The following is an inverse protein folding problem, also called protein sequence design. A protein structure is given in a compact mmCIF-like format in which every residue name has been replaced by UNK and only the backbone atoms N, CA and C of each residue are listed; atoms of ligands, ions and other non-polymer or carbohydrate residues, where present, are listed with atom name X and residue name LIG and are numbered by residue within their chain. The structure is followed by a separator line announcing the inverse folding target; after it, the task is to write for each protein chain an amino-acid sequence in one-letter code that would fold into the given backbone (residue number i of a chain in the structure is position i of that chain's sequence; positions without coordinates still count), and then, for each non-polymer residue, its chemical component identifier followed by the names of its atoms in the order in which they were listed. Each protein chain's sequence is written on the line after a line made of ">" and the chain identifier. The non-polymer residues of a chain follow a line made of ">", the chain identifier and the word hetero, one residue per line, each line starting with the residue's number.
data_IF_480247212576
#
_entry.id   IF_480247212576
#
_cell.length_a   1.000
_cell.length_b   1.000
_cell.length_c   1.000
_cell.angle_alpha   90.00
_cell.angle_beta   90.00
_cell.angle_gamma   90.00
#
_symmetry.space_group_name_H-M   'P 1'
#
loop_
_entity.id
_entity.type
_entity.pdbx_description
1 polymer ?
#
# COMPACT_ATOMS: atom_id res chain seq x y z
N UNK A 1 -0.18 5.92 -12.34
CA UNK A 1 -1.06 4.61 -11.70
C UNK A 1 -0.55 3.32 -12.99
N UNK A 2 0.44 3.34 -14.08
CA UNK A 2 0.48 2.48 -14.46
C UNK A 2 2.08 1.89 -13.88
N UNK A 3 2.79 2.68 -13.79
CA UNK A 3 4.48 2.77 -13.35
C UNK A 3 4.62 1.30 -12.18
N UNK A 4 3.27 1.55 -10.88
CA UNK A 4 3.45 0.92 -9.73
C UNK A 4 3.26 -0.77 -10.18
N UNK A 5 2.71 -0.99 -11.20
CA UNK A 5 2.28 -2.18 -11.70
C UNK A 5 3.31 -3.07 -12.59
N UNK A 6 4.27 -1.86 -13.15
CA UNK A 6 5.34 -1.76 -13.65
C UNK A 6 6.42 -2.77 -12.51
N UNK A 7 6.29 -1.94 -11.62
CA UNK A 7 7.37 -2.44 -10.76
C UNK A 7 7.61 -3.53 -9.50
N UNK A 8 5.86 -4.32 -9.50
CA UNK A 8 5.78 -5.03 -8.84
C UNK A 8 5.68 -6.42 -10.19
N UNK A 9 5.81 -6.29 -11.13
CA UNK A 9 5.98 -7.31 -12.73
C UNK A 9 7.38 -7.47 -12.37
N UNK A 10 8.55 -6.12 -12.47
CA UNK A 10 9.58 -6.33 -12.36
C UNK A 10 10.19 -6.85 -10.72
N UNK A 11 9.31 -7.31 -10.18
CA UNK A 11 9.98 -7.83 -8.54
C UNK A 11 9.49 -9.35 -8.74
N UNK A 12 8.40 -9.65 -9.33
CA UNK A 12 7.86 -10.97 -9.36
C UNK A 12 9.49 -11.53 -10.73
N UNK A 13 9.18 -11.16 -11.55
CA UNK A 13 10.42 -11.45 -12.51
C UNK A 13 12.11 -11.71 -11.76
N UNK A 14 12.38 -10.91 -11.31
CA UNK A 14 13.32 -10.44 -10.10
C UNK A 14 13.53 -12.18 -9.14
N UNK A 15 12.40 -12.21 -8.38
CA UNK A 15 11.94 -13.79 -7.55
C UNK A 15 12.22 -14.79 -8.11
N UNK A 16 11.68 -14.80 -9.77
CA UNK A 16 11.55 -15.90 -10.58
C UNK A 16 12.60 -16.73 -11.00
N UNK A 17 13.94 -15.63 -11.29
CA UNK A 17 14.99 -15.30 -12.02
C UNK A 17 16.24 -15.78 -10.44
N UNK A 18 15.83 -15.73 -9.30
CA UNK A 18 16.51 -16.10 -8.29
C UNK A 18 15.85 -17.08 -7.23
N UNK A 19 15.37 -17.55 -7.86
CA UNK A 19 14.54 -18.88 -7.17
C UNK A 19 14.11 -18.54 -5.78
N UNK A 20 13.94 -17.58 -5.41
CA UNK A 20 13.27 -17.38 -3.91
C UNK A 20 12.54 -15.86 -3.99
N UNK A 21 11.69 -15.76 -3.14
CA UNK A 21 10.85 -14.55 -2.61
C UNK A 21 11.27 -13.45 -1.86
N UNK A 22 11.36 -12.18 -1.75
CA UNK A 22 11.78 -11.45 -0.65
C UNK A 22 10.97 -11.78 0.14
N UNK A 23 11.40 -11.05 1.48
CA UNK A 23 10.54 -11.17 2.71
C UNK A 23 10.22 -10.04 3.20
N UNK A 24 10.76 -8.87 2.87
CA UNK A 24 10.20 -7.42 2.33
C UNK A 24 10.78 -6.69 1.43
N UNK A 25 9.45 -5.60 0.87
CA UNK A 25 9.83 -5.06 -0.41
C UNK A 25 10.02 -3.60 0.52
N UNK A 26 10.65 -3.34 -0.77
CA UNK A 26 11.03 -1.87 -0.52
C UNK A 26 10.26 -0.81 -2.02
N UNK A 27 9.65 -0.04 -1.55
CA UNK A 27 8.90 1.06 -2.57
C UNK A 27 9.05 2.19 -2.17
N UNK A 28 10.24 2.93 -3.06
CA UNK A 28 10.29 4.34 -3.13
C UNK A 28 10.33 4.93 -4.41
N UNK A 29 10.45 6.64 -4.15
CA UNK A 29 10.59 7.48 -5.09
C UNK A 29 12.21 7.43 -4.81
N UNK A 30 12.62 7.78 -6.54
CA UNK A 30 14.52 7.79 -6.67
C UNK A 30 14.46 8.99 -5.65
N UNK A 31 14.31 10.02 -5.63
CA UNK A 31 14.44 11.51 -5.20
C UNK A 31 14.31 11.57 -3.48
N UNK A 32 13.55 10.16 -2.72
CA UNK A 32 13.63 9.84 -1.53
C UNK A 32 14.31 9.27 -1.10
N UNK A 33 15.36 7.95 -1.99
CA UNK A 33 16.05 7.05 -1.45
C UNK A 33 16.88 7.38 -0.74
N UNK A 34 17.40 8.48 -0.69
CA UNK A 34 18.24 9.14 0.26
C UNK A 34 17.74 9.54 2.16
N UNK A 35 16.62 9.50 1.97
CA UNK A 35 15.89 9.50 3.27
C UNK A 35 16.19 8.23 4.00
N UNK A 36 16.34 8.40 5.20
CA UNK A 36 16.76 7.40 6.31
C UNK A 36 16.13 6.14 6.16
N UNK A 37 16.73 4.96 6.45
CA UNK A 37 16.40 3.74 5.84
C UNK A 37 15.14 3.22 7.02
N UNK A 38 14.34 2.90 7.29
CA UNK A 38 13.46 1.93 8.47
C UNK A 38 14.54 1.36 8.64
N UNK A 39 14.51 0.99 10.46
CA UNK A 39 15.05 -0.18 10.85
C UNK A 39 14.65 -1.14 10.28
N UNK A 40 14.89 -2.09 9.48
CA UNK A 40 14.58 -3.14 8.45
C UNK A 40 14.14 -3.88 9.39
N UNK A 41 15.37 -4.24 10.59
CA UNK A 41 15.22 -5.61 11.32
C UNK A 41 14.03 -5.43 12.57
N UNK A 42 13.28 -4.47 12.47
CA UNK A 42 12.22 -4.44 13.39
C UNK A 42 10.54 -4.93 12.52
N UNK A 43 10.81 -4.82 10.96
CA UNK A 43 9.89 -5.14 10.39
C UNK A 43 9.50 -6.67 10.53
N UNK A 44 8.10 -6.71 10.69
CA UNK A 44 7.34 -7.44 10.70
C UNK A 44 7.03 -8.00 9.37
N UNK A 45 7.03 -9.51 8.42
CA UNK A 45 6.53 -10.29 7.23
C UNK A 45 4.81 -9.75 6.63
N UNK A 46 4.35 -9.42 7.47
CA UNK A 46 2.57 -8.79 7.44
C UNK A 46 2.88 -7.42 7.82
N UNK A 47 3.77 -6.72 7.96
CA UNK A 47 3.52 -5.36 8.47
C UNK A 47 3.74 -4.24 7.52
N UNK A 48 3.29 -3.04 7.36
CA UNK A 48 3.38 -1.85 5.79
C UNK A 48 3.68 -0.50 7.19
N UNK A 49 4.71 -0.03 6.52
CA UNK A 49 5.61 0.68 7.05
C UNK A 49 5.17 1.75 5.97
N UNK A 50 4.79 3.41 6.52
CA UNK A 50 4.25 4.19 5.33
C UNK A 50 4.89 5.51 6.44
N UNK A 51 5.99 6.26 6.39
CA UNK A 51 5.93 7.42 6.65
C UNK A 51 5.17 8.27 6.97
N UNK A 52 4.48 9.28 8.11
CA UNK A 52 3.88 10.49 8.03
C UNK A 52 4.65 11.59 7.15
N UNK A 53 3.81 12.55 6.95
CA UNK A 53 4.20 13.78 6.60
C UNK A 53 4.04 14.56 5.39
N UNK A 54 3.87 14.08 4.06
CA UNK A 54 3.26 14.50 2.92
C UNK A 54 2.19 13.82 2.02
N UNK A 55 1.31 13.39 2.77
CA UNK A 55 -0.06 13.13 1.94
C UNK A 55 -0.96 14.65 1.42
N UNK A 56 -0.54 14.84 0.50
CA UNK A 56 -1.03 16.27 -0.12
C UNK A 56 -2.62 15.88 -0.67
N UNK A 57 -3.50 15.54 -0.08
CA UNK A 57 -4.64 14.62 -0.38
C UNK A 57 -4.60 12.97 -1.03
N UNK A 58 -3.63 12.71 -1.03
CA UNK A 58 -2.64 11.74 -2.56
C UNK A 58 -2.14 10.65 -1.45
N UNK A 59 -1.74 9.42 -2.30
CA UNK A 59 -1.34 8.39 -1.93
C UNK A 59 -0.19 8.66 -1.80
N UNK A 60 0.27 7.77 -0.32
CA UNK A 60 1.63 8.64 0.07
C UNK A 60 2.60 8.07 -1.16
N UNK A 61 3.55 8.77 -2.02
CA UNK A 61 4.57 7.94 -2.59
C UNK A 61 5.87 8.40 -2.41
N UNK A 62 5.97 8.94 -1.53
CA UNK A 62 7.82 8.52 -0.47
C UNK A 62 8.29 7.35 -0.88
N UNK A 63 7.68 6.29 0.47
CA UNK A 63 7.89 5.36 0.55
C UNK A 63 7.32 4.38 0.96
N UNK A 64 7.32 3.17 1.18
CA UNK A 64 7.12 2.15 1.80
C UNK A 64 7.99 1.01 2.44
N UNK A 65 7.64 0.32 3.33
CA UNK A 65 8.12 -1.33 3.65
C UNK A 65 7.38 -2.27 3.81
N UNK A 66 6.89 -3.27 2.96
CA UNK A 66 6.20 -4.19 3.05
C UNK A 66 6.23 -5.25 3.17
N UNK A 67 5.54 -6.12 3.61
CA UNK A 67 5.61 -7.75 3.59
C UNK A 67 5.62 -8.04 2.15
N UNK A 68 5.81 -9.24 1.67
CA UNK A 68 6.02 -9.15 0.73
C UNK A 68 4.11 -10.07 0.04
N UNK A 69 3.66 -10.35 0.85
CA UNK A 69 2.39 -10.46 0.29
C UNK A 69 1.89 -9.24 0.15
N UNK A 70 1.89 -8.59 1.52
CA UNK A 70 1.03 -6.82 1.33
C UNK A 70 2.07 -6.39 0.31
N UNK A 71 3.42 -6.48 -0.32
CA UNK A 71 3.72 -6.04 -1.93
C UNK A 71 2.59 -6.12 -3.01
N UNK A 72 2.14 -7.54 -3.28
CA UNK A 72 0.89 -7.44 -4.00
C UNK A 72 -0.21 -6.72 -4.24
N UNK A 73 -0.72 -6.46 -2.67
CA UNK A 73 -1.68 -5.30 -2.74
C UNK A 73 -1.73 -4.05 -2.99
N UNK A 74 -0.46 -3.40 -2.40
CA UNK A 74 -0.13 -1.58 -2.46
C UNK A 74 0.04 -1.85 -4.05
N UNK A 75 1.29 -2.62 -4.77
CA UNK A 75 1.28 -2.37 -6.27
C UNK A 75 0.19 -2.30 -7.10
N UNK A 76 -0.60 -3.28 -6.85
CA UNK A 76 -2.11 -3.67 -7.65
C UNK A 76 -3.00 -3.00 -7.00
N UNK A 77 -3.24 -2.21 -5.98
CA UNK A 77 -4.10 -1.78 -5.82
C UNK A 77 -5.18 -0.56 -6.75
N UNK A 78 -4.23 -0.12 -7.15
CA UNK A 78 -4.80 1.04 -8.49
C UNK A 78 -5.30 -0.09 -9.84
N UNK A 79 -4.99 -0.80 -9.59
CA UNK A 79 -5.21 -2.08 -10.47
C UNK A 79 -6.68 -2.50 -9.99
N UNK A 80 -6.48 -2.61 -8.81
CA UNK A 80 -8.24 -3.35 -8.64
C UNK A 80 -9.23 -2.20 -8.15
N UNK A 81 -8.62 -1.00 -7.98
CA UNK A 81 -9.75 0.29 -7.59
C UNK A 81 -10.39 0.32 -9.12
N UNK A 82 -9.17 0.70 -9.97
CA UNK A 82 -10.02 1.42 -11.77
C UNK A 82 -10.54 -0.08 -12.07
N UNK A 83 -10.39 -1.23 -12.00
CA UNK A 83 -10.94 -2.37 -12.74
C UNK A 83 -12.21 -2.97 -11.86
N UNK A 84 -12.21 -2.72 -10.78
CA UNK A 84 -12.93 -3.68 -9.90
C UNK A 84 -13.99 -3.18 -8.88
N UNK A 85 -14.19 -1.67 -9.25
CA UNK A 85 -15.07 -1.12 -8.21
C UNK A 85 -14.75 -1.27 -6.64
N UNK A 86 -13.38 -1.62 -6.32
CA UNK A 86 -12.70 -1.82 -5.18
C UNK A 86 -12.72 -0.76 -3.91
N UNK A 87 -12.91 0.53 -4.69
CA UNK A 87 -13.45 1.50 -3.60
C UNK A 87 -14.85 1.47 -3.25
N UNK A 88 -15.73 1.74 -3.94
CA UNK A 88 -16.82 1.56 -3.94
C UNK A 88 -17.25 0.74 -2.66
N UNK A 89 -16.86 -0.80 -2.75
CA UNK A 89 -17.11 -2.09 -2.10
C UNK A 89 -16.70 -1.72 -0.69
N UNK A 90 -15.57 -1.19 -0.48
CA UNK A 90 -14.94 -0.94 0.64
C UNK A 90 -15.68 0.49 1.54
N UNK A 91 -15.41 1.65 0.67
CA UNK A 91 -16.01 2.78 1.32
C UNK A 91 -17.67 2.26 1.50
N UNK A 92 -18.29 1.28 1.52
CA UNK A 92 -19.54 1.68 1.66
C UNK A 92 -19.77 0.67 2.85
N UNK A 93 -18.56 0.16 3.44
CA UNK A 93 -18.32 -0.61 4.59
C UNK A 93 -17.96 0.03 5.63
N UNK A 94 -17.36 1.37 5.45
CA UNK A 94 -16.73 2.22 5.91
C UNK A 94 -18.10 3.17 7.24
N UNK A 95 -18.07 3.11 8.46
CA UNK A 95 -19.24 3.93 9.45
C UNK A 95 -19.27 4.99 9.05
N UNK A 96 -19.98 5.23 8.76
CA UNK A 96 -21.06 6.60 8.19
C UNK A 96 -20.17 8.04 9.59
N UNK A 97 -19.85 7.83 10.09
CA UNK A 97 -19.21 8.85 11.08
C UNK A 97 -17.67 9.34 10.30
N UNK A 98 -17.33 7.92 9.33
CA UNK A 98 -15.87 8.83 8.71
C UNK A 98 -16.31 9.21 7.40
N UNK A 99 -17.53 9.75 7.48
CA UNK A 99 -18.10 10.64 5.84
C UNK A 99 -18.21 11.66 6.01
N UNK A 100 -17.82 12.28 7.27
CA UNK A 100 -18.61 13.92 7.86
C UNK A 100 -16.91 14.91 8.12
N UNK A 101 -16.92 15.33 6.72
CA UNK A 101 -15.98 16.62 6.72
C UNK A 101 -15.33 16.90 5.30
N UNK A 102 -16.39 17.27 3.90
CA UNK A 102 -16.64 17.01 2.65
C UNK A 102 -15.61 18.43 2.12
N UNK A 103 -14.84 17.52 1.04
CA UNK A 103 -13.75 17.75 0.05
C UNK A 103 -14.50 16.79 -1.04
N UNK A 104 -15.52 17.10 -1.35
CA UNK A 104 -16.15 16.14 -2.79
C UNK A 104 -15.03 15.62 -3.56
N UNK A 105 -13.84 15.98 -3.73
CA UNK A 105 -12.51 15.52 -4.75
C UNK A 105 -11.93 14.99 -4.04
N UNK A 106 -11.37 15.03 -2.63
CA UNK A 106 -10.37 14.05 -1.80
C UNK A 106 -11.21 12.83 -1.39
N UNK A 107 -11.10 11.52 -2.12
CA UNK A 107 -11.66 10.27 -1.69
C UNK A 107 -10.42 10.09 -0.40
N UNK A 108 -11.35 10.41 0.76
CA UNK A 108 -10.50 10.48 1.88
C UNK A 108 -9.87 9.26 2.46
N UNK A 109 -9.62 8.03 1.73
CA UNK A 109 -9.52 7.28 2.13
C UNK A 109 -7.77 6.93 0.98
N UNK A 110 -7.09 7.36 1.41
CA UNK A 110 -5.64 7.05 0.89
C UNK A 110 -5.71 5.56 0.54
N UNK A 111 -5.80 4.64 -0.35
CA UNK A 111 -5.45 3.58 -0.97
C UNK A 111 -4.76 2.79 0.08
N UNK A 112 -3.75 2.96 1.01
CA UNK A 112 -2.95 2.98 1.95
C UNK A 112 -4.21 2.38 2.98
N UNK A 113 -4.71 3.75 3.63
CA UNK A 113 -5.49 3.35 4.59
C UNK A 113 -6.43 1.93 4.37
N UNK A 114 -7.31 2.19 3.31
CA UNK A 114 -7.85 0.49 2.78
C UNK A 114 -7.25 -0.80 3.23
N UNK A 115 -6.26 -0.43 2.08
CA UNK A 115 -5.18 -1.66 2.53
C UNK A 115 -4.81 -2.08 4.28
N UNK A 116 -4.63 -1.16 5.17
CA UNK A 116 -4.11 -0.93 6.17
C UNK A 116 -5.39 -1.68 6.87
N UNK A 117 -6.57 -1.58 6.97
CA UNK A 117 -7.82 -1.86 7.26
C UNK A 117 -7.94 -3.40 7.38
N UNK A 118 -7.98 -3.67 5.60
CA UNK A 118 -8.08 -5.34 5.21
C UNK A 118 -7.05 -5.72 5.46
N UNK A 119 -6.09 -5.62 6.27
CA UNK A 119 -5.41 -6.30 7.18
C UNK A 119 -5.42 -6.77 9.28
N UNK A 120 -6.16 -5.29 9.08
CA UNK A 120 -6.76 -5.65 10.51
C UNK A 120 -7.94 -6.62 10.95
N UNK A 121 -8.96 -6.75 9.62
CA UNK A 121 -9.61 -7.00 10.24
C UNK A 121 -9.45 -9.04 9.53
N UNK A 122 -8.02 -9.23 8.94
CA UNK A 122 -7.92 -10.52 8.74
C UNK A 122 -7.51 -11.43 9.90
N UNK A 123 -6.70 -10.52 10.91
CA UNK A 123 -6.02 -11.03 12.18
C UNK A 123 -7.15 -11.20 13.35
N UNK A 124 -8.54 -10.60 12.92
CA UNK A 124 -9.37 -10.92 14.53
C UNK A 124 -9.72 -12.49 14.22
N UNK A 125 -9.49 -13.06 13.61
CA UNK A 125 -9.72 -14.38 13.14
C UNK A 125 -8.98 -15.52 13.62
N UNK A 126 -8.22 -15.81 14.28
CA UNK A 126 -7.64 -16.73 15.21
C UNK A 126 -7.62 -17.16 16.94
#
# INVERSE_FOLDING_TARGET
>A
CYHRNRCYQLLEEGERQRGFKYDLVVAARVDVLFLASPPLQLMHKDSLWVPDGMDWGGLMDRWAVLGRRTAKMWFGVWHEIIHRNFLQEQVLKLPAEMSVGRDPLHPLLGPELILARSFQGKRRCS
#
